data_IF_183529904280
#
_entry.id   IF_183529904280
#
_cell.length_a   1.000
_cell.length_b   1.000
_cell.length_c   1.000
_cell.angle_alpha   90.00
_cell.angle_beta   90.00
_cell.angle_gamma   90.00
#
_symmetry.space_group_name_H-M   'P 1'
#
loop_
_entity.id
_entity.type
_entity.pdbx_description
1 polymer ?
#
# COMPACT_ATOMS: atom_id res chain seq x y z
N UNK A 1 -20.36 3.14 -11.07
CA UNK A 1 -19.20 3.22 -10.20
C UNK A 1 -19.60 2.46 -8.85
N UNK A 2 -19.00 2.16 -7.93
CA UNK A 2 -18.69 1.41 -7.13
C UNK A 2 -18.46 1.97 -5.74
N UNK A 3 -19.00 3.29 -5.08
CA UNK A 3 -18.61 4.32 -4.09
C UNK A 3 -18.10 3.92 -2.47
N UNK A 4 -18.18 2.34 -2.66
CA UNK A 4 -17.43 1.49 -1.34
C UNK A 4 -16.28 1.48 -1.55
N UNK A 5 -15.52 0.90 -3.03
CA UNK A 5 -14.56 0.77 -3.61
C UNK A 5 -13.42 2.22 -3.63
N UNK A 6 -14.06 2.89 -3.76
CA UNK A 6 -13.69 4.42 -3.90
C UNK A 6 -13.10 4.97 -2.48
N UNK A 7 -14.32 4.73 -1.37
CA UNK A 7 -14.21 5.15 0.06
C UNK A 7 -12.81 4.13 0.37
N UNK A 8 -13.14 3.19 0.24
CA UNK A 8 -11.40 2.31 0.69
C UNK A 8 -10.34 2.62 1.18
N UNK A 9 -10.26 2.70 -1.10
CA UNK A 9 -8.93 3.23 -1.56
C UNK A 9 -8.72 4.82 -0.71
N UNK A 10 -9.91 5.19 -0.76
CA UNK A 10 -9.32 7.34 -0.19
C UNK A 10 -8.81 7.19 1.26
N UNK A 11 -9.49 6.04 2.19
CA UNK A 11 -9.07 5.74 3.39
C UNK A 11 -7.69 5.29 3.64
N UNK A 12 -7.41 4.20 3.05
CA UNK A 12 -6.05 3.80 2.96
C UNK A 12 -4.96 4.83 2.23
N UNK A 13 -5.06 5.69 1.20
CA UNK A 13 -4.99 6.58 0.67
C UNK A 13 -4.20 8.13 1.79
N UNK A 14 -5.48 8.08 2.63
CA UNK A 14 -5.25 9.39 3.74
C UNK A 14 -4.30 8.60 4.99
N UNK A 15 -4.68 7.73 4.99
CA UNK A 15 -4.11 6.88 6.40
C UNK A 15 -2.26 6.80 6.28
N UNK A 16 -1.97 6.75 4.80
CA UNK A 16 -0.59 6.53 4.50
C UNK A 16 0.16 7.83 4.74
N UNK A 17 -0.40 8.96 4.93
CA UNK A 17 0.14 10.03 5.24
C UNK A 17 0.80 10.21 6.61
N UNK A 18 0.03 9.46 7.89
CA UNK A 18 0.58 10.03 9.05
C UNK A 18 1.83 9.15 9.24
N UNK A 19 0.85 7.34 8.62
CA UNK A 19 1.79 6.21 8.51
C UNK A 19 3.36 6.87 8.03
N UNK A 20 3.95 7.31 7.06
CA UNK A 20 4.98 7.42 6.24
C UNK A 20 5.90 8.91 7.57
N UNK A 21 4.89 9.65 8.02
CA UNK A 21 5.37 10.55 8.89
C UNK A 21 6.35 9.97 9.87
N UNK A 22 5.10 9.53 10.49
CA UNK A 22 5.59 8.56 11.51
C UNK A 22 6.87 7.61 11.37
N UNK A 23 7.21 7.26 10.49
CA UNK A 23 8.09 6.60 10.25
C UNK A 23 9.86 7.33 9.65
N UNK A 24 9.27 8.77 9.29
CA UNK A 24 10.24 9.84 8.81
C UNK A 24 10.83 10.27 10.36
N UNK A 25 10.30 10.62 11.40
CA UNK A 25 10.44 11.07 12.54
C UNK A 25 11.14 9.86 14.01
N UNK A 26 10.81 8.50 13.35
CA UNK A 26 11.06 7.52 14.27
C UNK A 26 12.55 7.63 13.35
N UNK A 27 12.62 7.54 12.39
CA UNK A 27 13.79 7.65 11.84
C UNK A 27 15.17 8.21 12.15
N UNK A 28 14.35 9.91 12.52
CA UNK A 28 15.14 10.81 12.89
C UNK A 28 15.83 10.59 14.42
N UNK A 29 14.55 10.25 15.00
CA UNK A 29 14.90 9.77 16.87
C UNK A 29 15.90 8.97 17.24
N UNK A 30 16.01 7.66 15.96
CA UNK A 30 16.93 6.53 16.36
C UNK A 30 18.68 6.73 16.22
N UNK A 31 19.31 8.08 16.00
CA UNK A 31 20.53 8.27 15.86
C UNK A 31 22.04 7.49 15.13
N UNK A 32 21.19 6.82 14.04
CA UNK A 32 22.24 6.10 13.28
C UNK A 32 21.87 6.82 11.99
N UNK A 33 22.75 6.67 11.20
CA UNK A 33 22.92 6.30 10.03
C UNK A 33 21.73 5.67 9.23
N UNK A 34 22.19 4.91 9.32
CA UNK A 34 21.03 3.78 8.37
C UNK A 34 19.82 3.67 8.76
N UNK A 35 19.30 3.58 9.89
CA UNK A 35 17.67 4.04 10.09
C UNK A 35 17.31 5.16 9.61
N UNK A 36 18.10 5.81 9.81
CA UNK A 36 17.23 7.42 9.31
C UNK A 36 17.40 7.16 7.61
N UNK A 37 18.53 6.79 7.03
CA UNK A 37 18.20 6.66 5.39
C UNK A 37 17.18 5.65 5.02
N UNK A 38 16.74 4.51 5.86
CA UNK A 38 16.54 3.32 5.42
C UNK A 38 14.27 3.51 6.02
N UNK A 39 14.21 4.15 6.97
CA UNK A 39 13.01 4.36 7.40
C UNK A 39 12.41 5.95 6.86
N UNK A 40 12.92 6.86 6.74
CA UNK A 40 12.94 7.82 5.95
C UNK A 40 12.68 7.93 4.55
N UNK A 41 12.89 6.76 3.69
CA UNK A 41 13.30 7.16 2.69
C UNK A 41 11.64 6.22 2.43
N UNK A 42 11.31 4.79 3.39
CA UNK A 42 10.13 3.93 3.16
C UNK A 42 8.74 5.11 4.19
N UNK A 43 9.52 5.90 4.68
CA UNK A 43 8.29 6.86 4.78
C UNK A 43 7.90 7.72 3.72
N UNK A 44 8.55 8.11 2.84
CA UNK A 44 8.53 8.46 2.00
C UNK A 44 7.57 7.95 0.97
N UNK A 45 8.22 6.88 0.60
CA UNK A 45 7.57 6.19 -0.50
C UNK A 45 6.14 5.98 0.14
N UNK A 46 5.55 5.38 1.53
CA UNK A 46 4.76 5.27 1.80
C UNK A 46 3.62 6.90 1.37
N UNK A 47 3.77 7.82 2.03
CA UNK A 47 3.34 9.91 1.55
C UNK A 47 3.09 9.12 0.23
N UNK A 48 4.28 8.65 -1.02
CA UNK A 48 3.80 8.67 -2.15
C UNK A 48 2.49 8.15 -2.66
N UNK A 49 2.79 6.43 -1.95
CA UNK A 49 1.86 6.01 -1.78
C UNK A 49 0.30 6.24 -1.29
N UNK A 50 0.42 6.79 -0.39
CA UNK A 50 -1.09 7.75 -0.09
C UNK A 50 -1.47 8.42 -1.45
N UNK A 51 -0.72 9.54 -1.46
CA UNK A 51 -1.02 10.25 -2.77
C UNK A 51 -1.00 9.75 -4.33
N UNK A 52 -0.82 8.79 -4.45
CA UNK A 52 -1.05 7.80 -5.68
C UNK A 52 -1.98 7.58 -5.49
N UNK A 53 -2.66 6.72 -4.49
CA UNK A 53 -3.97 6.36 -4.55
C UNK A 53 -5.42 7.76 -4.18
N UNK A 54 -4.92 8.40 -3.47
CA UNK A 54 -5.97 9.79 -3.97
C UNK A 54 -6.25 10.51 -5.39
N UNK A 55 -4.79 10.41 -6.05
CA UNK A 55 -5.01 10.70 -7.63
C UNK A 55 -5.87 9.58 -8.20
N UNK A 56 -5.20 8.08 -7.94
CA UNK A 56 -6.19 7.13 -8.81
C UNK A 56 -7.85 6.71 -8.51
N UNK A 57 -8.15 7.31 -6.88
CA UNK A 57 -9.56 7.75 -7.41
C UNK A 57 -10.38 8.95 -7.99
N UNK A 58 -9.55 9.79 -8.76
CA UNK A 58 -10.34 10.46 -9.15
C UNK A 58 -10.46 10.09 -10.43
N UNK A 59 -10.12 8.89 -10.90
CA UNK A 59 -10.13 8.20 -13.01
C UNK A 59 -9.76 6.89 -12.88
N UNK A 60 -10.34 6.54 -11.78
CA UNK A 60 -10.44 5.05 -11.59
C UNK A 60 -10.65 4.02 -13.32
N UNK A 61 -11.19 4.22 -14.05
CA UNK A 61 -10.95 3.34 -15.30
C UNK A 61 -9.44 3.45 -15.91
N UNK A 62 -9.01 4.99 -15.80
CA UNK A 62 -7.59 5.00 -16.76
C UNK A 62 -6.16 4.81 -15.58
N UNK A 63 -6.71 4.86 -14.47
CA UNK A 63 -5.28 5.10 -13.02
C UNK A 63 -5.90 3.80 -12.32
N UNK A 64 -6.77 2.71 -12.42
CA UNK A 64 -6.98 1.46 -11.59
C UNK A 64 -5.52 0.78 -11.54
N UNK A 65 -4.34 0.86 -12.60
CA UNK A 65 -3.21 0.22 -12.54
C UNK A 65 -2.39 0.74 -11.10
N UNK A 66 -2.27 1.92 -10.68
CA UNK A 66 -2.20 2.33 -9.42
C UNK A 66 -2.70 1.37 -8.47
N UNK A 67 -3.53 1.69 -8.35
CA UNK A 67 -4.58 0.66 -7.53
C UNK A 67 -4.06 -1.05 -7.05
N UNK A 68 -4.03 -1.16 -8.00
CA UNK A 68 -3.28 -2.93 -8.27
C UNK A 68 -1.90 -2.63 -7.99
N UNK A 69 -1.46 -1.95 -8.28
CA UNK A 69 -0.11 -1.97 -7.74
C UNK A 69 0.21 -1.57 -6.65
N UNK A 70 -0.46 -0.49 -6.05
CA UNK A 70 -0.94 -0.87 -4.20
C UNK A 70 -1.03 -1.54 -3.42
N UNK A 71 -2.22 -2.58 -4.31
CA UNK A 71 -2.30 -3.92 -3.45
C UNK A 71 -1.02 -5.46 -3.36
N UNK A 72 -0.40 -4.92 -4.75
CA UNK A 72 0.75 -5.84 -4.74
C UNK A 72 1.83 -5.57 -4.01
N UNK A 73 2.26 -4.30 -3.58
CA UNK A 73 3.12 -3.46 -2.31
C UNK A 73 2.84 -4.53 -1.23
N UNK A 74 1.58 -4.18 -0.55
CA UNK A 74 0.93 -4.59 0.41
C UNK A 74 0.99 -6.03 0.50
N UNK A 75 0.87 -6.80 -0.68
CA UNK A 75 0.65 -8.22 -0.82
C UNK A 75 2.38 -8.66 -0.46
N UNK A 76 3.30 -8.15 -0.98
CA UNK A 76 4.67 -8.30 -0.56
C UNK A 76 5.26 -8.23 0.76
N UNK A 77 4.41 -6.82 1.58
CA UNK A 77 4.45 -6.85 2.73
C UNK A 77 3.63 -8.45 3.54
N UNK A 78 2.93 -8.66 3.23
CA UNK A 78 1.88 -10.18 3.66
C UNK A 78 3.42 -11.32 3.87
N UNK A 79 3.90 -11.23 2.59
CA UNK A 79 4.88 -12.09 2.57
C UNK A 79 5.92 -11.77 3.17
N UNK A 80 6.53 -10.75 3.23
CA UNK A 80 7.89 -10.53 3.74
C UNK A 80 7.74 -10.43 5.84
N UNK A 81 6.51 -10.30 6.50
CA UNK A 81 6.15 -10.25 7.49
C UNK A 81 6.03 -11.70 8.24
N UNK A 82 4.94 -12.67 7.10
CA UNK A 82 5.03 -13.54 7.04
C UNK A 82 6.20 -14.88 7.15
N UNK A 83 7.36 -14.49 6.39
CA UNK A 83 8.63 -15.04 6.23
C UNK A 83 9.45 -14.43 7.40
N UNK A 84 9.09 -13.08 8.15
CA UNK A 84 9.98 -12.83 9.28
C UNK A 84 9.75 -13.50 10.49
N UNK A 85 8.18 -14.17 10.65
CA UNK A 85 8.09 -14.85 11.77
C UNK A 85 8.85 -16.25 11.62
N UNK A 86 9.55 -16.42 10.68
CA UNK A 86 10.38 -17.91 10.64
C UNK A 86 11.64 -17.95 11.16
N UNK A 87 12.06 -16.39 10.84
CA UNK A 87 13.49 -16.41 10.97
C UNK A 87 13.71 -15.66 12.06
N UNK A 88 12.67 -14.88 13.11
CA UNK A 88 12.79 -14.48 14.23
C UNK A 88 11.77 -13.84 15.02
N UNK A 89 11.82 -13.21 16.11
CA UNK A 89 10.94 -12.12 16.41
C UNK A 89 10.36 -11.28 15.94
N UNK A 90 8.59 -11.02 15.68
CA UNK A 90 8.42 -10.10 14.61
C UNK A 90 7.42 -9.29 15.74
N UNK A 91 7.14 -8.27 16.05
CA UNK A 91 6.39 -7.55 17.02
C UNK A 91 5.38 -7.63 16.69
N UNK A 92 4.17 -7.87 17.89
CA UNK A 92 2.94 -8.18 17.30
C UNK A 92 1.83 -6.99 16.25
N UNK A 93 2.13 -5.70 16.88
CA UNK A 93 1.86 -4.68 15.97
C UNK A 93 1.63 -5.08 14.20
N UNK A 94 3.33 -5.45 14.19
CA UNK A 94 3.43 -5.79 12.49
C UNK A 94 2.57 -7.20 12.18
N UNK A 95 2.34 -7.83 13.06
CA UNK A 95 1.20 -8.90 12.71
C UNK A 95 -0.25 -8.70 12.19
N UNK A 96 -0.62 -7.49 13.46
CA UNK A 96 -2.03 -7.33 12.92
C UNK A 96 -2.07 -6.06 12.39
N UNK A 97 -1.17 -5.38 11.69
CA UNK A 97 -0.60 -4.61 10.48
C UNK A 97 -0.93 -5.44 9.18
N UNK A 98 -0.14 -6.46 9.04
CA UNK A 98 0.21 -7.56 8.30
C UNK A 98 -1.47 -7.91 7.86
N UNK A 99 -2.07 -8.49 8.60
CA UNK A 99 -3.84 -8.94 8.73
C UNK A 99 -4.87 -7.61 7.63
N UNK A 100 -4.64 -6.42 8.44
CA UNK A 100 -4.77 -5.04 7.76
C UNK A 100 -4.59 -5.14 5.91
N UNK A 101 -3.25 -5.24 6.04
CA UNK A 101 -2.62 -5.55 4.41
C UNK A 101 -3.19 -6.31 3.57
N UNK A 102 -3.57 -7.44 4.16
CA UNK A 102 -3.90 -8.51 3.36
C UNK A 102 -5.24 -8.36 3.10
N UNK A 103 -6.05 -7.56 3.89
CA UNK A 103 -7.45 -7.06 3.29
C UNK A 103 -7.39 -6.75 1.93
N UNK A 104 -6.69 -5.15 1.93
CA UNK A 104 -6.44 -4.15 1.03
C UNK A 104 -5.99 -4.64 -0.13
N UNK A 105 -5.26 -5.73 0.11
CA UNK A 105 -4.36 -6.24 -0.90
C UNK A 105 -5.20 -7.21 -2.09
N UNK A 106 -6.11 -7.67 -1.15
CA UNK A 106 -7.59 -8.46 -2.04
C UNK A 106 -8.28 -7.24 -2.32
N UNK A 107 -8.64 -6.04 -1.64
CA UNK A 107 -9.84 -5.17 -2.19
C UNK A 107 -9.32 -4.95 -3.13
N UNK A 108 -7.69 -4.24 -3.31
CA UNK A 108 -7.47 -3.91 -4.33
C UNK A 108 -6.78 -4.02 -5.45
N UNK A 109 -6.41 -5.27 -5.12
CA UNK A 109 -6.45 -6.36 -6.86
C UNK A 109 -7.91 -6.97 -7.19
N UNK A 110 -8.51 -7.45 -6.31
CA UNK A 110 -9.79 -7.90 -6.98
C UNK A 110 -10.62 -6.75 -7.48
N UNK A 111 -10.70 -5.53 -6.21
CA UNK A 111 -11.33 -4.76 -6.58
C UNK A 111 -11.20 -3.72 -7.93
N UNK A 112 -10.24 -3.64 -8.37
CA UNK A 112 -9.38 -3.20 -9.28
C UNK A 112 -10.38 -3.33 -11.16
N UNK A 113 -9.86 -5.34 -10.51
CA UNK A 113 -10.66 -5.70 -11.63
C UNK A 113 -11.88 -5.84 -12.05
N UNK A 114 -12.79 -5.93 -10.87
CA UNK A 114 -14.09 -5.95 -10.39
C UNK A 114 -14.73 -4.49 -11.49
N UNK A 115 -14.38 -3.54 -10.72
CA UNK A 115 -14.65 -1.84 -11.17
C UNK A 115 -14.71 -1.36 -12.47
N UNK A 116 -13.70 -1.90 -12.58
CA UNK A 116 -13.46 -1.56 -14.04
C UNK A 116 -13.50 -2.28 -15.46
N UNK A 117 -13.59 -3.69 -15.07
CA UNK A 117 -13.82 -4.71 -16.06
C UNK A 117 -12.93 -5.32 -16.88
N UNK A 118 -11.13 -4.47 -16.52
CA UNK A 118 -10.74 -4.60 -17.34
C UNK A 118 -9.33 -6.00 -16.68
N UNK A 119 -8.99 -7.02 -17.79
CA UNK A 119 -8.74 -7.78 -17.42
C UNK A 119 -7.43 -7.72 -16.62
N UNK A 120 -6.97 -8.75 -15.60
CA UNK A 120 -5.85 -8.49 -14.93
C UNK A 120 -4.52 -8.18 -15.19
N UNK A 121 -4.16 -8.87 -16.38
CA UNK A 121 -3.45 -8.98 -17.15
C UNK A 121 -2.72 -7.75 -17.87
N UNK A 122 -4.05 -6.98 -18.20
CA UNK A 122 -3.72 -5.85 -18.82
C UNK A 122 -3.35 -4.56 -17.62
N UNK A 123 -4.09 -4.43 -16.57
CA UNK A 123 -3.84 -3.94 -15.73
C UNK A 123 -2.38 -3.70 -14.77
N UNK A 124 -2.29 -5.17 -14.67
CA UNK A 124 -0.37 -5.23 -14.22
C UNK A 124 0.65 -4.48 -15.19
N UNK A 125 0.21 -4.40 -16.25
CA UNK A 125 1.18 -4.22 -17.10
C UNK A 125 1.12 -2.06 -17.05
N UNK A 126 -0.18 -2.01 -16.19
CA UNK A 126 -0.20 -0.44 -16.79
C UNK A 126 -1.53 -0.12 -17.89
N UNK A 127 -1.79 -0.80 -18.73
CA UNK A 127 -2.72 -1.02 -19.64
C UNK A 127 -4.13 -1.01 -19.57
N UNK A 128 -5.23 0.07 -19.66
CA UNK A 128 -6.63 0.33 -19.77
C UNK A 128 -7.33 -0.04 -21.13
N UNK A 129 -6.59 0.11 -21.94
CA UNK A 129 -7.35 0.08 -23.18
C UNK A 129 -7.58 -1.25 -23.66
#
# INVERSE_FOLDING_TARGET
MNKIFKTIVLIAGVLNFPIGIMMIVQAISSKTGEALITNSVAGAFIIFAGASLIWAIQEVNTRAPIILWNGFVRLFNVFLVSYATTVGDVPQEMIYTTGMDLVLAIVFIIGSVKVTGIPFSKLIVGRTN
#
